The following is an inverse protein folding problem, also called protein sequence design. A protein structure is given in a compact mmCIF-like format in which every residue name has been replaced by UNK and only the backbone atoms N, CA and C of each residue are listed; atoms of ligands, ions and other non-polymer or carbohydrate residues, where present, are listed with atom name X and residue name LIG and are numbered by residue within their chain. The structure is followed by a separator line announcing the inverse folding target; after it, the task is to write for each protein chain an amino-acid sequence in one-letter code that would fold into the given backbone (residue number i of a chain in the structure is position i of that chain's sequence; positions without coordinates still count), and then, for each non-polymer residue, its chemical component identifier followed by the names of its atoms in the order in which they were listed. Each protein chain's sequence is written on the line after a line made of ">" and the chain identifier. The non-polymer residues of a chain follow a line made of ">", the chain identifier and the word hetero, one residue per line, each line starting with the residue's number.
data_IF_792935250416
#
_entry.id   IF_792935250416
#
_cell.length_a   1.000
_cell.length_b   1.000
_cell.length_c   1.000
_cell.angle_alpha   90.00
_cell.angle_beta   90.00
_cell.angle_gamma   90.00
#
_symmetry.space_group_name_H-M   'P 1'
#
loop_
_entity.id
_entity.type
_entity.pdbx_description
1 polymer ?
#
# COMPACT_ATOMS: atom_id res chain seq x y z
N UNK A 1 -112.55 54.47 47.16
CA UNK A 1 -111.53 55.51 46.58
C UNK A 1 -110.35 54.82 46.14
N UNK A 2 -110.00 54.99 44.90
CA UNK A 2 -109.32 55.74 44.05
C UNK A 2 -107.93 55.07 43.64
N UNK A 3 -107.64 54.39 42.35
CA UNK A 3 -107.27 54.66 41.28
C UNK A 3 -105.87 55.72 41.53
N UNK A 4 -104.54 54.92 40.55
CA UNK A 4 -103.80 55.37 39.60
C UNK A 4 -102.60 55.05 40.85
N UNK A 5 -101.23 55.17 40.07
CA UNK A 5 -101.03 54.57 38.92
C UNK A 5 -99.21 54.37 38.20
N UNK A 6 -98.26 53.95 37.86
CA UNK A 6 -97.32 54.11 37.35
C UNK A 6 -96.30 52.42 38.23
N UNK A 7 -96.21 51.88 36.66
CA UNK A 7 -95.02 51.41 36.43
C UNK A 7 -95.24 51.01 34.74
N UNK A 8 -94.64 51.64 33.61
CA UNK A 8 -94.86 50.68 32.51
C UNK A 8 -93.44 50.71 31.70
N UNK A 9 -92.10 50.55 32.78
CA UNK A 9 -90.76 50.74 32.62
C UNK A 9 -90.12 48.94 32.75
N UNK A 10 -91.33 48.21 33.56
CA UNK A 10 -90.61 46.58 34.26
C UNK A 10 -91.19 45.68 32.97
N UNK A 11 -91.95 45.91 32.41
CA UNK A 11 -92.29 44.89 31.13
C UNK A 11 -91.49 44.69 30.11
N UNK A 12 -91.12 45.47 29.64
CA UNK A 12 -89.81 45.60 28.52
C UNK A 12 -88.73 44.85 28.93
N UNK A 13 -88.12 44.92 29.96
CA UNK A 13 -87.03 43.73 30.14
C UNK A 13 -87.04 42.29 30.23
N UNK A 14 -88.44 42.26 31.08
CA UNK A 14 -88.88 40.85 30.99
C UNK A 14 -89.31 39.73 29.82
N UNK A 15 -89.69 40.41 29.16
CA UNK A 15 -90.08 39.75 27.77
C UNK A 15 -88.83 39.37 27.00
N UNK A 16 -87.57 40.25 26.76
CA UNK A 16 -86.69 40.51 25.86
C UNK A 16 -85.68 39.31 27.06
N UNK A 17 -85.67 39.31 28.29
CA UNK A 17 -84.85 37.70 28.73
C UNK A 17 -85.23 36.88 28.82
N UNK A 18 -86.59 36.65 28.91
CA UNK A 18 -87.66 35.54 28.80
C UNK A 18 -87.41 34.33 27.04
N UNK A 19 -87.56 35.80 26.51
CA UNK A 19 -87.30 35.44 24.61
C UNK A 19 -86.19 34.82 24.60
N UNK A 20 -85.00 35.54 25.09
CA UNK A 20 -83.38 34.76 24.61
C UNK A 20 -82.75 33.61 25.55
N UNK A 21 -83.75 33.49 26.88
CA UNK A 21 -83.18 31.68 27.40
C UNK A 21 -83.99 30.74 26.87
N UNK A 22 -85.24 31.06 26.17
CA UNK A 22 -85.99 30.22 25.73
C UNK A 22 -85.26 29.97 24.52
N UNK A 23 -84.70 30.31 23.64
CA UNK A 23 -83.85 30.66 22.68
C UNK A 23 -82.66 30.24 22.03
N UNK A 24 -82.29 30.27 23.51
CA UNK A 24 -80.56 29.50 24.05
C UNK A 24 -80.97 27.79 24.41
N UNK A 25 -81.95 27.55 24.86
CA UNK A 25 -82.58 26.30 25.42
C UNK A 25 -82.88 25.39 24.02
N UNK A 26 -83.95 26.26 23.26
CA UNK A 26 -83.79 25.95 21.94
C UNK A 26 -82.28 25.53 21.05
N UNK A 27 -81.71 26.73 20.86
CA UNK A 27 -80.82 26.14 20.27
C UNK A 27 -79.71 25.55 20.95
N UNK A 28 -79.21 24.97 22.12
CA UNK A 28 -78.89 24.26 22.60
C UNK A 28 -79.60 22.54 22.24
N UNK A 29 -80.55 22.51 22.25
CA UNK A 29 -81.70 21.26 21.99
C UNK A 29 -81.15 20.69 20.53
N UNK A 30 -81.58 21.87 20.53
CA UNK A 30 -81.25 21.60 18.36
C UNK A 30 -79.67 21.35 17.96
N UNK A 31 -78.62 21.88 18.55
CA UNK A 31 -77.34 21.56 18.52
C UNK A 31 -76.64 20.24 19.42
N UNK A 32 -77.54 19.93 20.12
CA UNK A 32 -77.10 18.52 20.74
C UNK A 32 -78.14 17.59 19.57
N UNK A 33 -79.24 17.48 19.03
CA UNK A 33 -79.85 16.82 18.52
C UNK A 33 -79.47 16.73 17.12
N UNK A 34 -78.34 17.64 16.72
CA UNK A 34 -77.51 17.78 15.46
C UNK A 34 -76.54 17.07 15.78
N UNK A 35 -75.92 17.35 16.44
CA UNK A 35 -74.73 16.43 16.43
C UNK A 35 -74.98 14.58 16.79
N UNK A 36 -75.88 14.44 17.82
CA UNK A 36 -76.88 13.45 17.62
C UNK A 36 -77.14 12.72 16.26
N UNK A 37 -77.65 13.43 14.94
CA UNK A 37 -78.32 12.76 13.76
C UNK A 37 -76.97 12.91 12.89
N UNK A 38 -75.67 14.03 13.29
CA UNK A 38 -74.92 13.55 12.00
C UNK A 38 -73.59 12.65 12.59
N UNK A 39 -73.70 12.31 13.93
CA UNK A 39 -73.07 10.78 14.11
C UNK A 39 -73.71 9.65 13.63
N UNK A 40 -74.99 10.07 14.11
CA UNK A 40 -76.28 8.86 13.26
C UNK A 40 -76.40 8.59 11.92
N UNK A 41 -76.27 9.58 10.99
CA UNK A 41 -76.63 9.25 9.86
C UNK A 41 -74.69 8.93 9.00
N UNK A 42 -74.21 9.50 9.51
CA UNK A 42 -72.31 8.76 9.25
C UNK A 42 -72.41 7.14 9.66
N UNK A 43 -72.67 7.05 10.83
CA UNK A 43 -72.46 6.04 11.51
C UNK A 43 -73.41 4.70 10.63
N UNK A 44 -74.93 5.00 10.29
CA UNK A 44 -75.49 3.71 9.40
C UNK A 44 -74.92 3.96 7.52
N UNK A 45 -74.48 4.78 7.73
CA UNK A 45 -73.64 5.11 6.05
C UNK A 45 -72.26 4.44 6.19
N UNK A 46 -71.79 3.94 7.35
CA UNK A 46 -70.59 3.37 7.22
C UNK A 46 -70.94 2.00 8.30
N UNK A 47 -71.77 1.60 8.29
CA UNK A 47 -72.37 0.05 8.85
C UNK A 47 -73.03 -0.83 7.49
N UNK A 48 -73.28 0.36 6.14
CA UNK A 48 -73.69 -0.68 5.08
C UNK A 48 -73.47 0.24 4.31
N UNK A 49 -72.12 1.05 4.05
CA UNK A 49 -71.19 1.61 3.34
C UNK A 49 -69.71 1.45 3.09
N UNK A 50 -69.65 -0.02 3.34
CA UNK A 50 -68.53 -0.51 2.85
C UNK A 50 -68.84 -0.86 1.44
N UNK A 51 -69.45 -0.50 0.77
CA UNK A 51 -69.56 -0.55 -0.53
C UNK A 51 -70.03 0.84 -1.03
N UNK A 52 -68.58 1.48 -1.64
CA UNK A 52 -68.83 2.96 -1.90
C UNK A 52 -69.97 3.70 -2.80
N UNK A 53 -70.75 3.00 -3.78
CA UNK A 53 -71.89 3.07 -4.80
C UNK A 53 -73.10 3.55 -3.97
N UNK A 54 -73.34 2.91 -2.38
CA UNK A 54 -74.35 3.27 -1.99
C UNK A 54 -74.87 4.43 -0.57
N UNK A 55 -73.70 4.71 -0.43
CA UNK A 55 -73.38 5.69 0.16
C UNK A 55 -74.46 6.85 0.56
N UNK A 56 -74.34 7.47 -0.95
CA UNK A 56 -75.20 8.57 -1.46
C UNK A 56 -76.70 8.70 -0.52
N UNK A 57 -76.98 7.70 -1.31
CA UNK A 57 -78.66 7.29 -0.71
C UNK A 57 -79.05 6.85 1.01
N UNK A 58 -77.96 6.54 1.29
CA UNK A 58 -78.43 5.94 2.73
C UNK A 58 -77.98 7.30 3.20
N UNK A 59 -77.02 8.01 3.16
CA UNK A 59 -77.07 9.72 3.85
C UNK A 59 -78.27 9.77 3.50
N UNK A 60 -78.89 10.72 2.81
CA UNK A 60 -80.13 11.26 2.29
C UNK A 60 -81.61 10.27 2.92
N UNK A 61 -81.20 8.98 2.99
CA UNK A 61 -82.44 8.05 3.87
C UNK A 61 -82.58 8.69 5.35
N UNK A 62 -81.51 8.48 5.83
CA UNK A 62 -80.91 8.31 6.97
C UNK A 62 -81.23 9.82 7.95
N UNK A 63 -80.95 10.99 7.07
CA UNK A 63 -81.28 12.49 7.47
C UNK A 63 -82.52 13.07 7.37
N UNK A 64 -83.18 12.21 6.31
CA UNK A 64 -85.14 12.42 6.33
C UNK A 64 -85.79 11.83 7.59
N UNK A 65 -84.75 10.65 8.18
CA UNK A 65 -85.54 9.88 9.43
C UNK A 65 -85.37 10.86 10.54
N UNK A 66 -83.96 11.47 10.72
CA UNK A 66 -83.43 11.80 11.92
C UNK A 66 -84.14 13.79 11.78
N UNK A 67 -84.64 13.81 10.76
CA UNK A 67 -85.06 15.19 10.47
C UNK A 67 -86.81 14.68 10.79
N UNK A 68 -87.25 13.42 10.39
CA UNK A 68 -88.70 13.13 10.51
C UNK A 68 -88.78 12.92 11.85
N UNK A 69 -88.13 12.70 12.90
CA UNK A 69 -88.40 12.17 14.10
C UNK A 69 -88.49 13.74 15.00
N UNK A 70 -87.57 14.68 14.76
CA UNK A 70 -87.63 15.85 15.18
C UNK A 70 -89.10 16.76 14.97
N UNK A 71 -89.41 16.47 13.89
CA UNK A 71 -91.04 16.82 13.29
C UNK A 71 -92.07 16.31 14.25
N UNK A 72 -91.77 15.01 14.03
CA UNK A 72 -92.71 13.95 14.92
C UNK A 72 -92.93 14.31 16.52
N UNK A 73 -91.66 13.86 17.11
CA UNK A 73 -92.18 14.93 18.23
C UNK A 73 -92.38 16.23 18.58
N UNK A 74 -92.02 17.46 17.85
CA UNK A 74 -92.46 18.31 17.94
C UNK A 74 -93.82 18.42 17.86
N UNK A 75 -94.97 17.79 16.85
CA UNK A 75 -95.83 17.60 16.51
C UNK A 75 -96.59 17.12 18.10
N UNK A 76 -96.06 15.70 18.38
CA UNK A 76 -97.03 15.45 19.19
C UNK A 76 -96.62 16.28 20.53
N UNK A 77 -95.24 16.88 21.53
CA UNK A 77 -95.29 17.89 22.01
C UNK A 77 -96.90 19.00 21.79
N UNK A 78 -97.21 19.39 20.70
CA UNK A 78 -97.85 20.67 20.65
C UNK A 78 -99.04 19.92 20.34
N UNK A 79 -99.87 19.06 19.86
CA UNK A 79 -100.89 18.87 19.94
C UNK A 79 -101.34 17.36 20.50
N UNK A 80 -100.74 17.09 21.99
CA UNK A 80 -100.91 15.75 23.40
C UNK A 80 -101.87 16.15 23.78
N UNK A 81 -102.94 17.06 23.60
CA UNK A 81 -103.97 16.72 24.26
C UNK A 81 -105.64 16.90 23.29
N UNK A 82 -105.19 17.25 22.22
CA UNK A 82 -106.04 17.28 20.61
C UNK A 82 -106.15 16.17 20.02
N UNK A 83 -104.78 15.34 19.90
CA UNK A 83 -104.81 13.96 19.55
C UNK A 83 -106.15 12.89 19.52
N UNK A 84 -106.25 12.36 19.08
CA UNK A 84 -106.51 10.82 19.20
C UNK A 84 -105.59 10.07 20.18
N UNK A 85 -106.62 9.05 20.90
CA UNK A 85 -105.42 8.26 21.85
C UNK A 85 -104.79 7.23 20.92
N UNK A 86 -104.72 6.51 20.04
CA UNK A 86 -104.59 5.68 18.93
C UNK A 86 -103.09 6.71 18.10
N UNK A 87 -103.80 7.73 17.30
CA UNK A 87 -102.53 8.40 16.61
C UNK A 87 -100.98 8.77 17.51
N UNK A 88 -101.64 8.99 18.64
CA UNK A 88 -100.44 9.68 19.62
C UNK A 88 -99.59 8.31 20.15
N UNK A 89 -100.45 7.00 20.40
CA UNK A 89 -99.38 6.10 20.74
C UNK A 89 -98.72 5.56 19.34
N UNK A 90 -99.21 5.45 18.20
CA UNK A 90 -98.62 5.38 17.31
C UNK A 90 -97.02 6.03 17.03
N UNK A 91 -97.47 7.06 17.00
CA UNK A 91 -96.26 8.52 17.00
C UNK A 91 -95.28 8.44 17.57
N UNK A 92 -95.99 7.82 18.89
CA UNK A 92 -94.60 7.87 20.52
C UNK A 92 -93.95 6.65 20.29
N UNK A 93 -94.20 5.63 19.28
CA UNK A 93 -93.93 3.93 19.14
C UNK A 93 -92.91 4.61 18.29
N UNK A 94 -93.32 5.47 16.84
CA UNK A 94 -92.79 5.65 15.61
C UNK A 94 -91.45 6.88 16.52
N UNK A 95 -91.12 7.41 16.91
CA UNK A 95 -90.70 8.53 17.50
C UNK A 95 -89.13 7.51 18.29
N UNK A 96 -89.87 6.27 19.57
CA UNK A 96 -88.99 5.75 19.98
C UNK A 96 -87.70 4.57 19.25
N UNK A 97 -89.06 3.87 18.08
CA UNK A 97 -87.74 3.55 17.34
C UNK A 97 -87.14 3.89 16.35
N UNK A 98 -87.30 5.25 15.98
CA UNK A 98 -86.46 6.51 14.91
C UNK A 98 -85.18 6.53 16.20
N UNK A 99 -85.41 6.52 17.68
CA UNK A 99 -84.34 7.13 18.88
C UNK A 99 -83.57 5.88 18.90
N UNK A 100 -84.18 4.35 18.62
CA UNK A 100 -83.24 3.20 18.74
C UNK A 100 -82.40 3.03 17.21
N UNK A 101 -83.00 3.60 15.96
CA UNK A 101 -81.91 3.46 14.88
C UNK A 101 -81.24 4.78 15.17
N UNK A 102 -81.35 5.74 16.01
CA UNK A 102 -80.69 7.07 15.88
C UNK A 102 -79.29 6.35 16.63
N UNK A 103 -79.61 5.89 17.42
CA UNK A 103 -78.44 5.13 18.82
C UNK A 103 -77.76 3.77 18.04
N UNK A 104 -78.04 2.97 17.22
CA UNK A 104 -77.37 2.34 16.46
C UNK A 104 -76.53 2.78 15.41
N UNK A 105 -77.05 3.78 15.33
CA UNK A 105 -75.98 4.56 14.30
C UNK A 105 -75.27 5.27 14.66
N UNK A 106 -75.03 5.72 15.77
CA UNK A 106 -74.23 6.38 16.63
C UNK A 106 -72.67 5.18 17.38
N UNK A 107 -73.70 3.94 17.60
CA UNK A 107 -72.59 2.77 18.10
C UNK A 107 -72.10 2.29 16.86
N UNK A 108 -72.77 2.17 15.18
CA UNK A 108 -71.73 2.10 14.20
C UNK A 108 -70.60 2.88 14.11
N UNK A 109 -70.78 4.38 14.22
CA UNK A 109 -69.71 5.32 14.12
C UNK A 109 -68.69 5.08 15.20
N UNK A 110 -68.89 4.83 16.28
CA UNK A 110 -68.19 4.63 17.33
C UNK A 110 -67.47 3.12 17.14
N UNK A 111 -67.85 2.07 16.62
CA UNK A 111 -67.27 0.86 16.60
C UNK A 111 -66.58 0.71 15.48
N UNK A 112 -66.68 1.60 14.09
CA UNK A 112 -65.77 1.34 12.97
C UNK A 112 -64.44 2.05 13.03
N UNK A 113 -64.78 3.04 14.05
CA UNK A 113 -63.45 4.10 14.54
C UNK A 113 -62.88 3.71 15.13
N UNK A 114 -63.17 2.61 16.52
CA UNK A 114 -62.19 1.70 17.22
C UNK A 114 -61.82 0.72 16.75
N UNK A 115 -62.07 -0.31 15.74
CA UNK A 115 -61.59 -0.98 14.60
C UNK A 115 -60.57 -0.39 13.72
N UNK A 116 -60.70 0.78 13.26
CA UNK A 116 -59.83 1.71 12.24
C UNK A 116 -58.27 1.69 13.15
N UNK A 117 -58.98 2.02 14.58
CA UNK A 117 -57.68 2.61 15.24
C UNK A 117 -56.94 1.36 15.32
N UNK A 118 -57.70 0.33 15.81
CA UNK A 118 -57.02 -0.89 16.16
C UNK A 118 -56.30 -1.71 15.53
N UNK A 119 -56.76 -1.56 13.65
CA UNK A 119 -55.88 -1.79 12.64
C UNK A 119 -55.00 -1.51 12.50
N UNK A 120 -54.62 -0.24 12.56
CA UNK A 120 -53.86 0.36 12.40
C UNK A 120 -52.55 0.63 13.82
N UNK A 121 -52.76 0.19 14.91
CA UNK A 121 -52.28 -0.35 16.00
C UNK A 121 -51.51 -1.57 15.53
N UNK A 122 -52.31 -2.33 15.05
CA UNK A 122 -51.21 -3.88 14.78
C UNK A 122 -50.44 -3.57 13.35
N UNK A 123 -51.66 -2.57 12.74
CA UNK A 123 -50.35 -2.60 11.46
C UNK A 123 -48.86 -2.26 11.72
N UNK A 124 -48.54 -1.16 13.08
CA UNK A 124 -47.66 -0.39 13.20
C UNK A 124 -46.90 -1.59 13.86
N UNK A 125 -47.40 -2.41 14.89
CA UNK A 125 -46.53 -3.48 15.56
C UNK A 125 -45.81 -4.29 14.51
N UNK A 126 -46.46 -4.80 13.42
CA UNK A 126 -46.44 -5.67 12.56
C UNK A 126 -44.83 -5.07 12.29
N UNK A 127 -45.03 -3.50 11.89
CA UNK A 127 -44.21 -2.91 10.95
C UNK A 127 -42.54 -3.18 12.41
N UNK A 128 -42.67 -3.10 13.19
CA UNK A 128 -41.84 -2.86 14.42
C UNK A 128 -40.89 -3.99 14.08
N UNK A 129 -42.30 -5.14 14.61
CA UNK A 129 -41.68 -6.97 14.62
C UNK A 129 -40.65 -6.79 13.24
N UNK A 130 -41.00 -6.41 12.28
CA UNK A 130 -40.45 -6.26 10.60
C UNK A 130 -38.78 -6.00 11.11
N UNK A 131 -38.61 -4.57 11.46
CA UNK A 131 -37.57 -3.63 11.54
C UNK A 131 -36.97 -4.94 12.88
N UNK A 132 -37.62 -5.59 14.05
CA UNK A 132 -36.56 -5.74 14.86
C UNK A 132 -35.83 -6.83 14.37
N UNK A 133 -36.35 -8.23 13.24
CA UNK A 133 -36.10 -8.93 12.48
C UNK A 133 -35.20 -8.44 11.79
N UNK A 134 -35.22 -7.82 10.77
CA UNK A 134 -33.77 -6.72 9.86
C UNK A 134 -32.85 -7.03 11.09
N UNK A 135 -32.62 -5.99 11.93
CA UNK A 135 -31.38 -5.74 13.06
C UNK A 135 -31.27 -6.90 13.48
N UNK A 136 -31.63 -7.76 13.77
CA UNK A 136 -31.24 -9.21 14.42
C UNK A 136 -30.22 -9.47 13.13
N UNK A 137 -30.65 -9.65 11.93
CA UNK A 137 -29.79 -10.64 10.74
C UNK A 137 -29.10 -9.56 10.60
N UNK A 138 -29.15 -8.25 10.77
CA UNK A 138 -27.65 -7.61 10.61
C UNK A 138 -26.97 -7.46 11.30
N UNK A 139 -27.29 -7.80 12.82
CA UNK A 139 -25.80 -8.07 13.95
C UNK A 139 -25.60 -9.18 13.38
N UNK A 140 -26.04 -10.45 13.13
CA UNK A 140 -25.73 -11.40 12.96
C UNK A 140 -24.82 -11.74 11.62
N UNK A 141 -25.30 -10.69 10.71
CA UNK A 141 -24.21 -10.49 9.61
C UNK A 141 -22.61 -9.71 10.27
N UNK A 142 -23.00 -8.77 10.73
CA UNK A 142 -21.73 -7.87 11.42
C UNK A 142 -21.10 -9.23 12.50
N UNK A 143 -21.04 -9.79 13.02
CA UNK A 143 -20.67 -10.72 13.77
C UNK A 143 -19.97 -11.44 13.01
N UNK A 144 -20.17 -12.54 11.59
CA UNK A 144 -20.14 -13.14 11.31
C UNK A 144 -18.66 -12.14 10.50
N UNK A 145 -18.65 -11.44 9.85
CA UNK A 145 -17.81 -10.49 9.26
C UNK A 145 -16.64 -10.11 10.12
N UNK A 146 -16.89 -9.65 11.23
CA UNK A 146 -15.74 -9.67 12.84
C UNK A 146 -15.19 -10.81 12.48
N UNK A 147 -15.81 -12.48 12.81
CA UNK A 147 -15.41 -13.42 12.86
C UNK A 147 -14.61 -13.91 11.80
N UNK A 148 -15.26 -13.44 11.02
CA UNK A 148 -14.44 -13.93 9.45
C UNK A 148 -12.84 -13.04 8.94
N UNK A 149 -13.22 -11.61 9.62
CA UNK A 149 -11.72 -10.26 9.26
C UNK A 149 -10.88 -11.17 10.11
N UNK A 150 -11.01 -11.43 11.65
CA UNK A 150 -10.57 -11.47 12.67
C UNK A 150 -9.40 -13.26 12.17
N UNK A 151 -10.20 -13.87 11.86
CA UNK A 151 -9.43 -15.47 11.08
C UNK A 151 -8.41 -15.12 10.18
N UNK A 152 -8.99 -13.89 9.20
CA UNK A 152 -8.27 -13.75 7.85
C UNK A 152 -6.69 -12.84 8.76
N UNK A 153 -6.82 -12.07 9.48
CA UNK A 153 -5.52 -10.95 10.11
C UNK A 153 -4.87 -12.34 10.80
N UNK A 154 -5.40 -13.21 11.89
CA UNK A 154 -4.54 -13.93 12.52
C UNK A 154 -4.22 -15.31 11.43
N UNK A 155 -4.49 -15.76 10.09
CA UNK A 155 -4.21 -16.70 9.37
C UNK A 155 -2.43 -15.83 8.59
N UNK A 156 -2.95 -14.72 8.55
CA UNK A 156 -2.02 -13.83 7.46
C UNK A 156 -0.85 -13.86 8.59
N UNK A 157 -1.32 -12.85 9.94
CA UNK A 157 -0.11 -12.52 10.72
C UNK A 157 1.04 -14.21 10.89
N UNK A 158 0.07 -15.07 11.01
CA UNK A 158 0.67 -16.88 11.00
C UNK A 158 1.39 -17.05 9.88
N UNK A 159 1.06 -16.83 8.74
CA UNK A 159 1.91 -17.14 7.55
C UNK A 159 3.22 -16.16 7.59
N UNK A 160 2.81 -14.85 7.68
CA UNK A 160 3.90 -13.79 7.43
C UNK A 160 5.11 -14.54 9.13
N UNK A 161 4.93 -14.23 9.93
CA UNK A 161 5.56 -15.48 11.14
C UNK A 161 6.31 -16.27 11.00
N UNK A 162 5.58 -17.67 9.78
CA UNK A 162 6.53 -18.76 9.43
C UNK A 162 7.49 -17.84 8.34
N UNK A 163 7.01 -17.45 7.03
CA UNK A 163 7.92 -17.06 6.02
C UNK A 163 9.29 -16.37 7.10
N UNK A 164 9.03 -15.48 7.55
CA UNK A 164 10.08 -14.47 8.42
C UNK A 164 11.06 -15.44 9.31
N UNK A 165 10.49 -16.45 9.89
CA UNK A 165 11.61 -17.95 10.55
C UNK A 165 12.25 -18.32 9.69
N UNK A 166 11.64 -19.08 8.31
CA UNK A 166 12.40 -19.50 7.48
C UNK A 166 13.05 -18.04 6.68
N UNK A 167 13.09 -17.12 6.26
CA UNK A 167 14.06 -16.48 5.99
C UNK A 167 15.18 -16.12 6.84
N UNK A 168 15.01 -16.17 7.93
CA UNK A 168 16.07 -15.51 8.88
C UNK A 168 16.83 -16.54 9.23
N UNK A 169 16.20 -17.72 9.14
CA UNK A 169 17.66 -19.58 9.07
C UNK A 169 18.07 -19.16 7.88
N UNK A 170 17.74 -19.16 6.83
CA UNK A 170 18.47 -18.98 5.57
C UNK A 170 19.09 -18.10 5.51
N UNK A 171 19.19 -16.55 5.92
CA UNK A 171 20.46 -15.74 6.03
C UNK A 171 21.12 -15.92 6.77
N UNK A 172 21.07 -16.89 8.25
CA UNK A 172 21.99 -16.88 9.02
C UNK A 172 22.69 -18.11 8.49
N UNK A 173 22.18 -19.14 7.88
CA UNK A 173 23.25 -19.92 7.23
C UNK A 173 23.62 -19.50 6.32
N UNK A 174 23.63 -18.46 5.49
CA UNK A 174 24.54 -17.80 4.28
C UNK A 174 25.61 -16.66 5.02
N UNK A 175 25.07 -15.90 5.87
CA UNK A 175 26.30 -15.14 6.78
C UNK A 175 27.25 -16.15 7.27
N UNK A 176 27.23 -17.96 7.77
CA UNK A 176 28.03 -18.71 8.21
C UNK A 176 28.92 -19.07 6.94
N UNK A 177 28.32 -19.99 5.68
CA UNK A 177 28.86 -19.63 5.05
C UNK A 177 30.24 -18.93 3.91
N UNK A 178 29.17 -17.45 3.91
CA UNK A 178 30.44 -16.30 3.80
C UNK A 178 31.25 -16.05 4.70
N UNK A 179 31.36 -16.12 5.78
CA UNK A 179 32.36 -16.42 7.12
C UNK A 179 33.07 -17.38 6.73
N UNK A 180 33.04 -18.53 6.32
CA UNK A 180 33.87 -19.81 5.76
C UNK A 180 34.20 -19.40 5.03
N UNK A 181 33.80 -18.79 3.67
CA UNK A 181 34.22 -18.45 2.21
C UNK A 181 35.72 -17.21 2.78
N UNK A 182 35.38 -16.23 3.43
CA UNK A 182 36.27 -15.28 4.15
C UNK A 182 37.34 -15.82 4.48
N UNK A 183 37.39 -16.53 5.48
CA UNK A 183 38.12 -17.90 6.30
C UNK A 183 38.94 -18.29 5.26
N UNK A 184 38.58 -18.92 4.51
CA UNK A 184 39.50 -19.40 3.48
C UNK A 184 40.14 -18.69 2.28
N UNK A 185 39.71 -17.36 2.34
CA UNK A 185 40.34 -16.91 0.99
C UNK A 185 41.64 -15.81 2.12
N UNK A 186 41.40 -15.83 3.33
CA UNK A 186 42.01 -15.23 4.11
C UNK A 186 43.47 -16.29 4.28
N UNK A 187 43.10 -17.58 4.43
CA UNK A 187 44.03 -18.18 4.79
C UNK A 187 45.21 -18.59 3.41
N UNK A 188 44.30 -18.56 2.07
CA UNK A 188 45.03 -18.76 1.09
C UNK A 188 45.82 -16.90 0.93
N UNK A 189 45.30 -16.26 0.91
CA UNK A 189 46.13 -14.94 1.09
C UNK A 189 47.35 -15.06 1.96
N UNK A 190 47.26 -15.40 3.11
CA UNK A 190 48.56 -15.88 3.92
C UNK A 190 49.64 -16.59 3.20
N UNK A 191 49.39 -17.79 2.80
CA UNK A 191 49.82 -18.92 2.03
C UNK A 191 50.90 -18.06 0.63
N UNK A 192 49.91 -17.42 0.18
CA UNK A 192 50.41 -16.72 -1.30
C UNK A 192 51.61 -15.93 -0.80
N UNK A 193 51.47 -15.20 0.42
CA UNK A 193 52.54 -13.91 1.45
C UNK A 193 53.14 -15.02 1.23
N UNK A 194 53.35 -15.73 2.10
CA UNK A 194 54.38 -16.54 2.14
C UNK A 194 55.26 -16.43 1.21
N UNK A 195 54.78 -17.42 0.37
CA UNK A 195 55.26 -18.02 -0.89
C UNK A 195 55.96 -17.03 -1.76
N UNK A 196 55.47 -15.95 -1.54
CA UNK A 196 55.99 -14.98 -2.56
C UNK A 196 57.21 -14.28 -1.40
N UNK A 197 57.29 -14.24 -0.44
CA UNK A 197 58.32 -13.56 0.67
C UNK A 197 59.77 -15.17 0.77
N UNK A 198 58.88 -16.31 0.72
CA UNK A 198 60.27 -17.22 0.21
C UNK A 198 60.33 -17.37 -1.00
N UNK A 199 60.22 -17.31 -2.02
CA UNK A 199 60.70 -17.06 -3.38
C UNK A 199 61.44 -15.84 -3.85
N UNK A 200 61.12 -15.01 -3.44
CA UNK A 200 61.91 -13.26 -3.23
C UNK A 200 63.32 -13.71 -2.40
N UNK A 201 63.33 -14.53 -1.05
CA UNK A 201 64.80 -14.69 -0.49
C UNK A 201 65.68 -15.78 -1.32
N UNK A 202 65.09 -16.59 -2.13
CA UNK A 202 65.34 -17.83 -2.87
C UNK A 202 66.14 -17.06 -4.16
N UNK A 203 65.19 -15.90 -4.26
CA UNK A 203 66.56 -15.48 -5.78
C UNK A 203 67.11 -14.13 -5.07
N UNK A 204 67.43 -13.70 -4.35
CA UNK A 204 68.03 -12.96 -3.73
C UNK A 204 69.58 -13.84 -3.11
N UNK A 205 69.04 -14.87 -2.80
CA UNK A 205 70.14 -15.80 -2.49
C UNK A 205 70.77 -16.43 -3.94
N UNK A 206 70.34 -16.78 -5.02
CA UNK A 206 70.44 -17.08 -5.98
C UNK A 206 71.27 -16.02 -6.77
N UNK A 207 70.96 -14.53 -6.61
CA UNK A 207 71.29 -13.46 -7.02
C UNK A 207 72.71 -13.21 -6.21
N UNK A 208 72.74 -13.16 -5.06
CA UNK A 208 74.13 -12.95 -4.39
C UNK A 208 75.10 -14.38 -4.99
N UNK A 209 74.87 -15.59 -4.87
CA UNK A 209 75.86 -16.61 -5.48
C UNK A 209 76.14 -16.33 -6.95
N UNK A 210 75.30 -15.85 -7.69
CA UNK A 210 75.75 -15.31 -9.17
C UNK A 210 76.85 -14.65 -8.99
N UNK A 211 76.50 -13.35 -8.43
CA UNK A 211 77.67 -12.27 -8.06
C UNK A 211 78.97 -12.87 -7.71
N UNK A 212 79.09 -13.54 -6.71
CA UNK A 212 80.08 -14.19 -6.50
C UNK A 212 80.81 -15.13 -7.06
N UNK A 213 80.89 -15.27 -7.83
CA UNK A 213 81.18 -16.23 -9.22
C UNK A 213 81.15 -15.41 -9.86
N UNK A 214 80.23 -14.28 -10.55
CA UNK A 214 80.59 -13.21 -11.37
C UNK A 214 82.44 -12.97 -11.03
N UNK A 215 82.12 -12.22 -9.68
CA UNK A 215 83.17 -12.06 -9.12
C UNK A 215 84.66 -12.25 -8.84
N UNK A 216 84.50 -14.17 -8.71
CA UNK A 216 85.56 -14.55 -8.94
C UNK A 216 85.97 -15.10 -10.40
N UNK A 217 85.34 -14.87 -11.33
CA UNK A 217 85.47 -15.11 -12.63
C UNK A 217 86.39 -13.84 -13.60
N UNK A 218 85.83 -12.32 -12.67
CA UNK A 218 86.62 -11.78 -12.90
C UNK A 218 87.88 -11.26 -12.49
N UNK A 219 88.51 -11.75 -11.28
CA UNK A 219 89.46 -12.36 -10.45
C UNK A 219 90.41 -12.98 -11.93
N UNK A 220 90.19 -14.13 -11.85
CA UNK A 220 90.52 -15.44 -12.32
C UNK A 220 91.18 -14.21 -14.00
N UNK A 221 89.92 -13.68 -14.82
CA UNK A 221 90.07 -12.86 -15.70
C UNK A 221 91.30 -11.53 -15.96
N UNK A 222 91.28 -11.36 -15.16
CA UNK A 222 92.23 -10.03 -14.79
C UNK A 222 93.60 -11.15 -14.33
N UNK A 223 93.74 -12.01 -14.01
CA UNK A 223 95.44 -12.74 -13.15
C UNK A 223 95.34 -13.09 -14.63
N UNK A 224 95.04 -13.76 -16.31
CA UNK A 224 94.91 -14.50 -17.10
C UNK A 224 95.26 -13.27 -18.06
N UNK A 225 94.89 -12.35 -17.90
CA UNK A 225 95.67 -10.63 -18.73
C UNK A 225 96.99 -10.10 -17.98
N UNK A 226 97.02 -9.84 -16.65
CA UNK A 226 98.46 -10.08 -16.58
C UNK A 226 99.56 -11.25 -16.71
N UNK A 227 98.89 -12.38 -16.74
CA UNK A 227 99.56 -13.51 -17.19
C UNK A 227 100.21 -12.94 -18.93
N UNK A 228 99.46 -12.74 -19.56
CA UNK A 228 99.25 -12.56 -20.70
C UNK A 228 100.44 -11.22 -21.51
N UNK A 229 99.69 -10.56 -20.38
CA UNK A 229 101.04 -9.08 -20.39
C UNK A 229 101.98 -9.38 -20.15
N UNK A 230 102.48 -10.14 -19.19
CA UNK A 230 104.02 -10.25 -18.98
C UNK A 230 104.97 -10.89 -19.98
N UNK A 231 104.09 -12.34 -20.28
CA UNK A 231 104.66 -13.31 -21.61
C UNK A 231 104.67 -12.29 -22.45
N UNK A 232 103.95 -11.90 -22.81
CA UNK A 232 104.16 -10.57 -23.87
C UNK A 232 105.13 -9.43 -23.89
N UNK A 233 105.40 -9.07 -22.60
CA UNK A 233 106.82 -8.25 -22.63
C UNK A 233 108.01 -8.87 -22.59
N UNK A 234 107.91 -10.28 -22.40
CA UNK A 234 109.15 -11.55 -22.62
C UNK A 234 109.53 -11.80 -24.23
N UNK A 235 108.44 -11.98 -24.60
CA UNK A 235 108.94 -12.09 -26.12
C UNK A 235 109.38 -11.01 -26.72
N UNK A 236 108.19 -9.67 -26.73
CA UNK A 236 108.91 -8.80 -27.23
C UNK A 236 110.26 -8.13 -27.02
N UNK A 237 110.98 -8.79 -25.69
CA UNK A 237 112.23 -8.08 -25.03
C UNK A 237 113.04 -9.53 -25.95
N UNK A 238 112.79 -10.37 -26.45
CA UNK A 238 113.09 -11.67 -27.00
C UNK A 238 113.63 -10.96 -28.47
N UNK A 239 112.55 -10.47 -28.83
CA UNK A 239 112.38 -10.24 -30.62
C UNK A 239 113.35 -9.04 -30.46
N UNK A 240 113.35 -7.99 -30.01
CA UNK A 240 114.16 -7.31 -29.72
C UNK A 240 115.76 -7.53 -29.52
N UNK A 241 115.93 -8.49 -28.80
CA UNK A 241 117.33 -8.90 -28.48
C UNK A 241 117.69 -9.51 -29.83
N UNK A 242 116.75 -10.69 -30.56
CA UNK A 242 117.53 -11.01 -31.74
C UNK A 242 117.36 -10.01 -32.92
N UNK A 243 116.35 -9.18 -33.10
CA UNK A 243 116.72 -8.09 -33.93
C UNK A 243 117.88 -7.45 -33.78
N UNK A 244 118.03 -6.61 -32.66
CA UNK A 244 119.53 -5.84 -32.74
C UNK A 244 120.58 -7.25 -33.47
N UNK A 245 120.90 -8.43 -33.03
CA UNK A 245 121.96 -9.67 -33.53
C UNK A 245 121.35 -9.16 -35.34
N UNK A 246 120.35 -9.90 -35.32
CA UNK A 246 120.10 -9.37 -36.89
C UNK A 246 120.88 -8.28 -37.66
N UNK A 247 120.57 -6.98 -37.24
CA UNK A 247 121.15 -5.39 -37.64
C UNK A 247 122.71 -5.71 -37.46
N UNK A 248 123.29 -6.60 -36.67
CA UNK A 248 124.54 -6.53 -36.13
C UNK A 248 125.17 -7.34 -37.50
N UNK A 249 124.75 -8.47 -37.42
CA UNK A 249 125.09 -9.11 -38.92
C UNK A 249 124.45 -8.79 -40.13
N UNK A 250 123.69 -8.18 -40.33
CA UNK A 250 123.37 -7.21 -41.75
C UNK A 250 124.12 -6.19 -41.56
N UNK A 251 124.52 -5.68 -40.76
CA UNK A 251 125.66 -4.09 -40.83
C UNK A 251 127.11 -4.77 -41.43
N UNK A 252 127.81 -6.41 -40.43
CA UNK A 252 128.56 -7.59 -40.83
C UNK A 252 128.80 -7.42 -42.84
N UNK A 253 127.34 -8.00 -43.00
CA UNK A 253 127.34 -8.27 -44.44
C UNK A 253 127.79 -7.20 -45.75
N UNK A 254 127.09 -5.63 -44.79
CA UNK A 254 126.83 -4.50 -45.70
C UNK A 254 128.43 -4.56 -45.99
N UNK A 255 129.40 -4.45 -45.12
CA UNK A 255 130.40 -3.94 -44.72
C UNK A 255 131.30 -5.51 -45.32
N UNK A 256 131.16 -6.78 -45.87
CA UNK A 256 131.76 -7.48 -46.46
C UNK A 256 131.22 -7.27 -48.12
N UNK A 257 130.20 -6.93 -48.63
CA UNK A 257 130.07 -6.58 -49.48
C UNK A 257 130.90 -5.31 -49.99
N UNK A 258 130.38 -4.38 -49.29
CA UNK A 258 131.39 -3.58 -49.34
C UNK A 258 132.55 -3.46 -50.08
N UNK A 259 133.62 -4.61 -49.14
CA UNK A 259 134.37 -5.19 -49.16
C UNK A 259 134.85 -5.99 -50.55
N UNK A 260 134.27 -6.91 -50.87
CA UNK A 260 133.93 -7.25 -52.42
C UNK A 260 133.66 -6.87 -53.50
N UNK A 261 133.00 -5.53 -53.41
CA UNK A 261 132.25 -4.48 -54.41
C UNK A 261 134.06 -3.68 -54.50
N UNK A 262 134.97 -3.50 -53.69
CA UNK A 262 136.01 -2.87 -54.14
C UNK A 262 137.13 -3.70 -54.30
N UNK A 263 136.68 -5.57 -54.21
CA UNK A 263 137.21 -5.94 -55.80
C UNK A 263 136.79 -6.68 -56.75
N UNK A 264 135.68 -6.06 -57.03
CA UNK A 264 134.58 -6.51 -58.17
C UNK A 264 135.49 -5.17 -59.08
N UNK A 265 134.94 -4.34 -58.88
CA UNK A 265 135.58 -2.42 -59.53
C UNK A 265 137.38 -2.99 -59.58
N UNK A 266 138.10 -3.59 -59.41
CA UNK A 266 139.55 -3.77 -59.34
C UNK A 266 139.55 -4.96 -60.57
N UNK A 267 138.69 -4.81 -61.40
CA UNK A 267 138.84 -5.91 -62.84
C UNK A 267 140.08 -6.25 -63.40
N UNK A 268 140.57 -7.23 -63.26
CA UNK A 268 141.60 -7.97 -64.03
C UNK A 268 141.06 -8.68 -64.77
N UNK A 269 141.14 -8.98 -66.40
CA UNK A 269 142.49 -9.47 -66.95
C UNK A 269 143.45 -10.05 -66.57
N UNK A 270 144.25 -11.32 -66.21
CA UNK A 270 145.39 -11.08 -66.23
C UNK A 270 145.64 -11.52 -64.65
N UNK A 271 146.00 -12.97 -64.64
CA UNK A 271 147.26 -14.27 -64.05
C UNK A 271 148.18 -12.96 -63.21
N UNK A 272 148.67 -13.21 -61.99
CA UNK A 272 149.48 -13.27 -61.03
C UNK A 272 148.97 -12.19 -59.90
N UNK A 273 148.51 -12.51 -58.85
CA UNK A 273 149.31 -12.27 -57.45
C UNK A 273 148.34 -12.79 -56.13
N UNK A 274 149.51 -13.43 -55.77
CA UNK A 274 148.62 -14.90 -54.11
C UNK A 274 148.24 -13.64 -53.15
N UNK A 275 147.59 -12.37 -53.30
CA UNK A 275 147.40 -11.39 -52.37
C UNK A 275 145.86 -10.95 -51.69
N UNK A 276 145.00 -11.78 -52.57
CA UNK A 276 143.44 -11.56 -51.92
C UNK A 276 143.33 -12.64 -51.01
N UNK A 277 143.57 -13.88 -51.01
CA UNK A 277 143.11 -15.14 -49.11
C UNK A 277 143.72 -14.61 -48.12
N UNK A 278 144.94 -13.83 -48.66
CA UNK A 278 145.19 -13.02 -46.35
C UNK A 278 144.12 -12.04 -46.05
N UNK A 279 143.77 -11.54 -46.93
CA UNK A 279 142.72 -10.12 -46.51
C UNK A 279 141.40 -10.50 -45.97
N UNK A 280 140.90 -11.34 -46.86
CA UNK A 280 139.70 -12.36 -46.49
C UNK A 280 139.59 -12.92 -44.94
N UNK A 281 140.85 -13.32 -44.45
CA UNK A 281 141.06 -13.99 -43.11
C UNK A 281 140.70 -12.56 -42.50
N UNK A 282 140.87 -11.47 -42.20
CA UNK A 282 141.30 -10.73 -41.37
C UNK A 282 139.77 -10.00 -40.87
N UNK A 283 138.59 -10.13 -42.09
CA UNK A 283 137.12 -9.46 -41.81
C UNK A 283 136.34 -11.10 -41.77
N UNK A 284 136.85 -11.55 -40.89
CA UNK A 284 136.38 -13.07 -40.30
C UNK A 284 136.56 -13.27 -38.85
N UNK A 285 136.92 -12.16 -37.92
CA UNK A 285 136.84 -12.17 -37.10
C UNK A 285 136.12 -10.91 -36.49
#
# INVERSE_FOLDING_TARGET
>A
MGISSCFPEYLIMKEVGMNLFSLMIGASALFIAGCAAYFSVRGIALTFGAVSSFTIPIIIMASSLEFGKLIAASFLYRNWRTCHPTLRTYLSLAVVLLIGITSAGIYGYLSQAFEQTLSQVHGYEKEIASLQRQQTDYDRRIAAYQISGKKGSTLREEKQTEERARLESYIAERRKDIEQAELSKSRLADETDQMIVGERQRREEEKERLQDVILERRKDITKIEQEKSEYKSEIDERLERERSREEEVSARIVQLDAAVKVYQDKGPGGFLQEDGLKKAAELLK
#
